data_IF_241112869423
#
_entry.id   IF_241112869423
#
_cell.length_a   1.000
_cell.length_b   1.000
_cell.length_c   1.000
_cell.angle_alpha   90.00
_cell.angle_beta   90.00
_cell.angle_gamma   90.00
#
_symmetry.space_group_name_H-M   'P 1'
#
loop_
_entity.id
_entity.type
_entity.pdbx_description
1 polymer ?
#
# COMPACT_ATOMS: atom_id res chain seq x y z
N UNK A 1 46.40 31.62 -26.57
CA UNK A 1 45.26 32.49 -27.36
C UNK A 1 43.93 32.25 -26.96
N UNK A 2 43.38 33.44 -26.07
CA UNK A 2 42.04 34.05 -27.00
C UNK A 2 40.52 33.01 -27.27
N UNK A 3 39.60 33.20 -26.19
CA UNK A 3 38.88 33.71 -25.76
C UNK A 3 37.54 33.84 -26.53
N UNK A 4 36.42 34.15 -26.35
CA UNK A 4 35.28 34.16 -26.39
C UNK A 4 33.99 32.71 -27.07
N UNK A 5 33.06 32.88 -25.87
CA UNK A 5 31.99 33.61 -25.27
C UNK A 5 30.72 33.64 -25.68
N UNK A 6 30.05 33.55 -25.54
CA UNK A 6 28.48 34.24 -25.71
C UNK A 6 27.34 33.44 -26.62
N UNK A 7 25.91 33.43 -26.25
CA UNK A 7 25.07 33.93 -25.82
C UNK A 7 23.94 33.49 -26.28
N UNK A 8 22.54 32.93 -25.42
CA UNK A 8 21.46 34.13 -25.04
C UNK A 8 20.08 33.36 -24.78
N UNK A 9 19.71 34.16 -23.67
CA UNK A 9 18.24 33.59 -23.35
C UNK A 9 17.64 33.24 -22.75
N UNK A 10 17.03 33.43 -21.11
CA UNK A 10 16.09 35.01 -20.90
C UNK A 10 15.71 35.30 -19.38
N UNK A 11 15.49 36.42 -19.54
CA UNK A 11 15.62 36.83 -18.41
C UNK A 11 14.94 38.30 -18.03
N UNK A 12 13.72 38.00 -17.29
CA UNK A 12 12.86 38.74 -16.70
C UNK A 12 11.58 38.94 -15.53
N UNK A 13 11.72 39.45 -15.30
CA UNK A 13 11.34 41.27 -14.50
C UNK A 13 10.53 41.37 -13.19
N UNK A 14 11.21 42.66 -12.37
CA UNK A 14 11.02 43.29 -11.88
C UNK A 14 11.08 43.62 -10.42
N UNK A 15 12.05 44.33 -10.16
CA UNK A 15 11.87 45.91 -9.62
C UNK A 15 10.73 46.52 -8.54
N UNK A 16 10.99 47.79 -7.46
CA UNK A 16 12.12 47.92 -7.30
C UNK A 16 12.07 48.84 -6.11
N UNK A 17 13.28 49.17 -5.31
CA UNK A 17 13.66 50.25 -5.13
C UNK A 17 13.36 51.06 -4.69
N UNK A 18 14.12 51.90 -3.43
CA UNK A 18 14.20 52.85 -2.02
C UNK A 18 14.56 54.40 -2.38
N UNK A 19 13.84 55.19 -1.57
CA UNK A 19 14.15 56.57 -0.82
C UNK A 19 14.23 57.49 -1.81
N UNK A 20 13.86 58.72 -1.93
CA UNK A 20 14.33 59.87 -0.97
C UNK A 20 12.62 61.17 -0.45
N UNK A 21 12.61 61.86 0.56
CA UNK A 21 13.31 61.99 1.26
C UNK A 21 13.50 63.41 1.46
N UNK A 22 13.41 64.38 2.77
CA UNK A 22 13.19 65.71 3.09
C UNK A 22 11.85 66.32 2.49
N UNK A 23 11.27 67.28 3.28
CA UNK A 23 11.11 68.47 4.09
C UNK A 23 10.29 68.75 5.03
N UNK A 24 10.28 69.53 5.71
CA UNK A 24 9.62 70.94 6.77
C UNK A 24 8.24 70.95 7.05
N UNK A 25 7.59 72.18 8.10
CA UNK A 25 6.35 72.64 8.49
C UNK A 25 5.79 71.85 9.08
N UNK A 26 5.36 71.91 10.46
CA UNK A 26 5.19 73.46 11.40
C UNK A 26 5.24 73.19 12.53
N UNK A 27 5.66 74.43 13.28
CA UNK A 27 5.49 74.49 14.61
C UNK A 27 4.11 74.78 15.60
N UNK A 28 3.81 74.34 16.77
CA UNK A 28 3.07 75.29 17.74
C UNK A 28 3.66 74.99 18.79
N UNK A 29 4.15 76.17 19.61
CA UNK A 29 4.44 75.44 21.53
C UNK A 29 3.43 75.36 22.09
N UNK A 30 3.42 74.61 23.36
CA UNK A 30 2.73 75.10 24.90
C UNK A 30 3.77 74.84 25.92
N UNK A 31 4.63 75.74 26.49
CA UNK A 31 4.47 75.76 28.04
C UNK A 31 4.17 75.15 28.94
N UNK A 32 5.88 75.06 29.70
CA UNK A 32 5.84 75.39 30.80
C UNK A 32 5.40 73.78 32.10
N UNK A 33 6.15 72.95 33.11
CA UNK A 33 6.20 73.60 34.60
C UNK A 33 6.45 72.82 35.54
N UNK A 34 7.42 72.98 35.99
CA UNK A 34 7.59 72.64 37.61
C UNK A 34 7.99 71.43 38.27
N UNK A 35 9.05 70.56 38.32
CA UNK A 35 9.41 70.27 39.87
C UNK A 35 9.02 69.17 40.59
N UNK A 36 10.05 68.67 41.48
CA UNK A 36 9.77 67.70 42.28
C UNK A 36 10.60 66.15 41.70
N UNK A 37 12.19 66.56 42.56
CA UNK A 37 12.78 65.34 43.20
C UNK A 37 12.44 63.80 44.10
N UNK A 38 12.63 62.45 43.03
CA UNK A 38 11.73 61.43 43.72
C UNK A 38 12.62 60.29 44.13
N UNK A 39 12.97 59.78 45.15
CA UNK A 39 13.91 58.51 45.51
C UNK A 39 13.83 57.42 44.70
N UNK A 40 14.65 56.28 44.61
CA UNK A 40 14.79 55.49 43.83
C UNK A 40 13.45 53.95 44.71
N UNK A 41 12.74 54.21 44.79
CA UNK A 41 11.54 53.22 45.62
C UNK A 41 11.73 52.07 44.94
N UNK A 42 12.45 50.82 45.20
CA UNK A 42 12.70 49.63 44.94
C UNK A 42 11.19 49.21 45.40
N UNK A 43 10.38 48.64 44.21
CA UNK A 43 9.02 48.27 44.60
C UNK A 43 9.52 46.30 44.21
N UNK A 44 9.04 45.55 44.95
CA UNK A 44 8.94 44.43 45.67
C UNK A 44 7.77 43.44 44.82
N UNK A 45 7.61 42.44 44.60
CA UNK A 45 6.58 41.06 44.24
C UNK A 45 5.80 41.74 43.22
N UNK A 46 6.53 41.86 41.95
CA UNK A 46 4.99 42.35 41.08
C UNK A 46 4.96 40.96 40.30
N UNK A 47 6.00 40.20 40.25
CA UNK A 47 6.80 39.30 39.62
C UNK A 47 6.18 37.96 40.01
N UNK A 48 5.98 37.49 40.99
CA UNK A 48 5.10 36.61 41.87
C UNK A 48 3.51 36.33 41.28
N UNK A 49 2.72 37.65 41.25
CA UNK A 49 1.41 37.46 40.86
C UNK A 49 1.39 37.16 39.11
N UNK A 50 2.45 37.70 38.19
CA UNK A 50 2.11 37.62 36.96
C UNK A 50 2.79 36.63 36.58
N UNK A 51 3.63 36.02 37.31
CA UNK A 51 4.03 34.66 36.83
C UNK A 51 2.66 33.26 37.01
N UNK A 52 2.43 33.40 37.94
CA UNK A 52 0.75 32.75 38.03
C UNK A 52 -0.28 32.64 37.14
N UNK A 53 -0.27 34.21 36.61
CA UNK A 53 -0.89 34.34 36.05
C UNK A 53 -1.09 34.09 34.32
N UNK A 54 0.50 33.80 33.78
CA UNK A 54 1.47 33.67 33.06
C UNK A 54 1.38 32.12 32.53
N UNK A 55 1.69 31.01 34.13
CA UNK A 55 1.17 29.75 33.91
C UNK A 55 -0.16 29.31 34.04
N UNK A 56 -1.26 30.05 34.79
CA UNK A 56 -2.63 29.63 34.29
C UNK A 56 -3.11 29.40 32.89
N UNK A 57 -2.68 30.62 32.17
CA UNK A 57 -2.89 30.92 30.92
C UNK A 57 -2.24 30.14 29.81
N UNK A 58 -1.02 30.27 30.06
CA UNK A 58 -0.15 28.63 29.33
C UNK A 58 -0.85 27.33 29.74
N UNK A 59 -1.67 27.02 30.78
CA UNK A 59 -1.85 25.63 31.09
C UNK A 59 -3.66 25.81 30.18
N UNK A 60 -4.25 26.91 30.46
CA UNK A 60 -5.51 27.16 29.54
C UNK A 60 -5.09 26.87 28.04
N UNK A 61 -4.41 27.26 27.62
CA UNK A 61 -3.80 27.14 26.24
C UNK A 61 -3.23 25.78 26.05
N UNK A 62 -2.50 24.64 26.67
CA UNK A 62 -2.37 23.65 26.83
C UNK A 62 -3.40 22.54 26.70
N UNK A 63 -4.29 23.16 27.75
CA UNK A 63 -5.68 21.85 27.65
C UNK A 63 -6.29 22.29 26.23
N UNK A 64 -6.61 23.35 26.00
CA UNK A 64 -7.79 23.48 24.57
C UNK A 64 -6.97 23.12 23.68
N UNK A 65 -5.24 23.07 23.40
CA UNK A 65 -4.61 22.50 22.47
C UNK A 65 -4.77 21.15 22.47
N UNK A 66 -4.58 20.73 23.76
CA UNK A 66 -4.70 19.21 23.35
C UNK A 66 -6.05 18.29 23.70
N UNK A 67 -7.39 19.03 24.14
CA UNK A 67 -8.89 19.19 23.65
C UNK A 67 -8.98 18.77 22.18
N UNK A 68 -8.44 20.04 21.80
CA UNK A 68 -8.58 20.12 20.48
C UNK A 68 -8.09 18.68 19.38
N UNK A 69 -6.75 18.67 19.45
CA UNK A 69 -6.29 17.35 18.88
C UNK A 69 -6.38 16.02 19.45
N UNK A 70 -7.16 16.03 20.93
CA UNK A 70 -7.95 15.23 20.99
C UNK A 70 -9.34 14.29 20.12
N UNK A 71 -10.08 16.14 20.02
CA UNK A 71 -11.35 15.49 19.37
C UNK A 71 -10.83 15.09 17.72
N UNK A 72 -10.10 15.83 17.09
CA UNK A 72 -9.98 15.78 15.72
C UNK A 72 -8.85 14.11 15.65
N UNK A 73 -8.53 13.60 16.29
CA UNK A 73 -8.34 12.58 16.55
C UNK A 73 -8.98 11.77 16.59
N UNK A 74 -10.23 11.53 17.69
CA UNK A 74 -10.84 10.96 17.73
C UNK A 74 -11.85 10.99 16.73
N UNK A 75 -12.17 12.05 16.09
CA UNK A 75 -13.00 11.86 14.39
C UNK A 75 -12.47 11.62 14.03
N UNK A 76 -10.92 11.64 13.21
CA UNK A 76 -10.46 10.88 12.21
C UNK A 76 -10.18 8.99 12.47
N UNK A 77 -9.92 8.81 13.71
CA UNK A 77 -10.38 7.53 14.20
C UNK A 77 -11.56 7.12 13.96
N UNK A 78 -12.90 7.60 14.12
CA UNK A 78 -14.05 7.15 13.70
C UNK A 78 -14.09 7.32 12.12
N UNK A 79 -14.19 8.43 11.66
CA UNK A 79 -13.95 8.63 10.52
C UNK A 79 -13.19 7.18 9.49
N UNK A 80 -12.24 7.10 9.21
CA UNK A 80 -11.22 5.74 9.19
C UNK A 80 -11.77 4.94 9.19
N UNK A 81 -12.06 4.41 10.67
CA UNK A 81 -12.67 2.90 11.01
C UNK A 81 -14.00 2.66 10.24
N UNK A 82 -14.90 3.78 10.16
CA UNK A 82 -16.34 3.32 9.07
C UNK A 82 -15.73 3.64 7.47
N UNK A 83 -14.75 3.97 7.09
CA UNK A 83 -14.65 3.84 5.44
C UNK A 83 -14.05 2.58 5.49
N UNK A 84 -12.88 2.20 6.46
CA UNK A 84 -12.55 0.97 6.09
C UNK A 84 -14.01 -0.68 6.34
N UNK A 85 -14.56 0.13 7.73
CA UNK A 85 -15.61 -1.32 7.71
C UNK A 85 -16.49 -1.01 6.42
N UNK A 86 -16.72 0.13 6.01
CA UNK A 86 -17.97 0.66 4.77
C UNK A 86 -16.99 -0.64 3.37
N UNK A 87 -15.63 -0.20 3.56
CA UNK A 87 -15.21 -0.49 2.05
C UNK A 87 -15.35 -2.28 2.41
N UNK A 88 -14.62 -2.56 3.61
CA UNK A 88 -14.66 -4.41 3.76
C UNK A 88 -15.70 -5.04 3.57
N UNK A 89 -16.55 -4.72 3.99
CA UNK A 89 -18.31 -4.68 3.80
C UNK A 89 -18.97 -4.57 2.45
N UNK A 90 -18.31 -3.71 1.87
CA UNK A 90 -18.86 -3.13 0.08
C UNK A 90 -18.23 -4.56 -0.80
N UNK A 91 -16.99 -5.08 -0.43
CA UNK A 91 -16.23 -5.91 -1.23
C UNK A 91 -16.23 -7.50 -0.62
N UNK A 92 -16.74 -7.54 0.66
CA UNK A 92 -17.52 -8.92 0.90
C UNK A 92 -18.34 -9.01 0.52
N UNK A 93 -19.26 -8.27 0.31
CA UNK A 93 -20.86 -8.63 -0.46
C UNK A 93 -20.48 -8.50 -1.86
N UNK A 94 -19.55 -8.02 -2.59
CA UNK A 94 -19.66 -7.73 -4.00
C UNK A 94 -18.60 -9.72 -4.26
N UNK A 95 -17.90 -10.07 -3.20
CA UNK A 95 -17.00 -11.00 -3.35
C UNK A 95 -18.34 -12.32 -3.43
N UNK A 96 -18.84 -12.25 -2.29
CA UNK A 96 -20.32 -13.15 -2.14
C UNK A 96 -21.12 -13.15 -3.68
N UNK A 97 -21.30 -11.93 -3.61
CA UNK A 97 -22.28 -11.75 -4.97
C UNK A 97 -22.25 -12.56 -6.47
N UNK A 98 -20.24 -12.72 -6.36
CA UNK A 98 -19.43 -12.78 -7.36
C UNK A 98 -19.71 -14.81 -7.82
N UNK A 99 -19.51 -15.27 -6.21
CA UNK A 99 -18.97 -16.49 -5.64
C UNK A 99 -20.78 -17.19 -6.33
N UNK A 100 -21.87 -16.43 -5.40
CA UNK A 100 -22.72 -16.72 -5.51
C UNK A 100 -23.74 -17.63 -7.13
N UNK A 101 -23.07 -16.24 -8.40
CA UNK A 101 -23.60 -15.97 -9.85
C UNK A 101 -23.04 -17.91 -9.89
N UNK A 102 -21.63 -17.77 -9.58
CA UNK A 102 -20.85 -19.07 -10.02
C UNK A 102 -21.50 -19.79 -9.94
N UNK A 103 -21.93 -20.59 -8.86
CA UNK A 103 -22.57 -21.46 -7.92
C UNK A 103 -23.73 -21.49 -8.77
N UNK A 104 -24.79 -20.77 -8.70
CA UNK A 104 -25.47 -20.73 -9.53
C UNK A 104 -25.68 -21.38 -10.61
N UNK A 105 -24.54 -21.05 -11.33
CA UNK A 105 -24.15 -21.43 -13.16
C UNK A 105 -23.38 -23.42 -13.16
N UNK A 106 -22.69 -22.85 -11.96
CA UNK A 106 -21.87 -24.59 -12.29
C UNK A 106 -22.31 -25.59 -11.46
N UNK A 107 -23.22 -25.39 -10.26
CA UNK A 107 -24.24 -26.39 -9.30
C UNK A 107 -23.10 -26.12 -8.18
N UNK A 108 -23.69 -26.44 -6.52
CA UNK A 108 -22.97 -26.72 -5.19
C UNK A 108 -22.12 -27.88 -5.01
N UNK A 109 -22.29 -28.75 -5.76
CA UNK A 109 -21.79 -30.36 -5.41
C UNK A 109 -20.29 -30.02 -4.27
N UNK A 110 -19.83 -29.93 -3.38
CA UNK A 110 -18.54 -30.19 -2.62
C UNK A 110 -17.38 -30.81 -3.66
N UNK A 111 -18.05 -31.96 -3.56
CA UNK A 111 -16.86 -32.95 -4.06
C UNK A 111 -16.56 -32.42 -5.71
N UNK A 112 -17.41 -32.22 -6.66
CA UNK A 112 -17.38 -31.78 -8.00
C UNK A 112 -16.39 -30.41 -8.09
N UNK A 113 -16.94 -29.88 -7.10
CA UNK A 113 -15.97 -27.88 -7.28
C UNK A 113 -15.07 -27.90 -6.41
N UNK A 114 -14.74 -28.57 -5.42
CA UNK A 114 -13.35 -29.00 -4.41
C UNK A 114 -12.33 -29.50 -5.15
N UNK A 115 -12.60 -31.15 -5.83
CA UNK A 115 -11.67 -32.09 -6.82
C UNK A 115 -11.67 -31.39 -7.94
N UNK A 116 -12.97 -31.27 -8.85
CA UNK A 116 -12.74 -31.61 -10.26
C UNK A 116 -12.67 -30.38 -10.68
N UNK A 117 -13.30 -29.09 -10.27
CA UNK A 117 -13.47 -27.47 -10.55
C UNK A 117 -11.66 -26.84 -10.47
N UNK A 118 -11.48 -27.16 -9.02
CA UNK A 118 -9.96 -26.71 -8.30
C UNK A 118 -8.80 -27.56 -9.32
N UNK A 119 -9.12 -29.16 -9.62
CA UNK A 119 -7.91 -29.97 -10.48
C UNK A 119 -8.28 -29.24 -12.19
N UNK A 120 -9.40 -29.08 -12.22
CA UNK A 120 -9.41 -28.77 -13.93
C UNK A 120 -8.70 -27.12 -14.25
N UNK A 121 -8.94 -26.00 -13.21
CA UNK A 121 -8.72 -24.94 -13.42
C UNK A 121 -6.92 -24.77 -13.02
N UNK A 122 -6.29 -25.25 -12.10
CA UNK A 122 -4.95 -26.11 -12.01
C UNK A 122 -4.87 -26.23 -13.23
N UNK A 123 -5.05 -27.24 -13.76
CA UNK A 123 -4.43 -27.79 -14.78
C UNK A 123 -4.79 -27.10 -15.95
N UNK A 124 -5.17 -26.39 -16.16
CA UNK A 124 -5.86 -25.57 -17.84
C UNK A 124 -4.73 -24.14 -17.26
N UNK A 125 -4.56 -23.51 -16.31
CA UNK A 125 -3.82 -22.40 -16.10
C UNK A 125 -2.67 -22.96 -16.08
N UNK A 126 -1.75 -24.07 -15.97
CA UNK A 126 -0.75 -24.83 -15.73
C UNK A 126 -0.36 -24.94 -17.32
N UNK A 127 -1.29 -25.59 -18.34
CA UNK A 127 -1.06 -26.05 -19.73
C UNK A 127 -1.33 -24.48 -20.61
N UNK A 128 -1.98 -23.57 -20.16
CA UNK A 128 -2.05 -22.31 -20.80
C UNK A 128 -0.94 -21.48 -20.67
N UNK A 129 -0.42 -21.33 -20.32
CA UNK A 129 0.56 -20.71 -19.55
C UNK A 129 2.34 -20.82 -19.81
N UNK A 130 2.33 -22.05 -18.86
CA UNK A 130 3.52 -23.32 -19.18
C UNK A 130 3.26 -23.20 -20.59
N UNK A 131 2.47 -23.91 -21.36
CA UNK A 131 1.88 -24.60 -22.96
C UNK A 131 2.89 -22.85 -23.91
N UNK A 132 2.35 -21.51 -23.35
CA UNK A 132 2.91 -20.48 -24.02
C UNK A 132 4.68 -20.32 -24.01
N UNK A 133 5.31 -20.20 -22.65
CA UNK A 133 6.76 -20.56 -22.67
C UNK A 133 7.07 -21.15 -23.37
N UNK A 134 6.78 -22.92 -23.14
CA UNK A 134 7.48 -23.94 -23.72
C UNK A 134 6.79 -23.99 -25.19
N UNK A 135 5.98 -23.23 -26.06
CA UNK A 135 6.21 -22.73 -27.56
C UNK A 135 6.84 -21.92 -28.16
N UNK A 136 7.36 -21.22 -27.55
CA UNK A 136 8.56 -20.11 -27.48
C UNK A 136 9.27 -20.47 -27.44
N UNK A 137 9.97 -21.45 -26.05
CA UNK A 137 11.43 -22.24 -26.17
C UNK A 137 11.80 -23.30 -27.78
N UNK A 138 10.69 -24.09 -27.79
CA UNK A 138 11.04 -24.87 -29.19
C UNK A 138 10.96 -24.44 -30.01
N UNK A 139 10.10 -23.06 -30.30
CA UNK A 139 10.25 -22.34 -31.78
C UNK A 139 11.47 -21.34 -31.96
N UNK A 140 12.16 -20.64 -30.72
CA UNK A 140 12.69 -19.68 -30.55
C UNK A 140 12.34 -18.29 -31.28
N UNK A 141 11.10 -18.07 -31.23
CA UNK A 141 10.66 -16.94 -31.90
C UNK A 141 9.59 -16.28 -31.17
N UNK A 142 8.98 -14.78 -31.69
CA UNK A 142 9.95 -13.66 -32.30
C UNK A 142 11.05 -13.80 -31.19
N UNK A 143 12.48 -13.46 -32.41
CA UNK A 143 13.87 -13.00 -31.67
C UNK A 143 13.79 -11.59 -30.56
N UNK A 144 12.82 -10.91 -31.17
CA UNK A 144 12.46 -9.57 -30.10
C UNK A 144 12.33 -10.04 -28.92
N UNK A 145 11.71 -11.53 -28.51
CA UNK A 145 11.65 -11.49 -27.23
C UNK A 145 13.08 -12.18 -26.59
N UNK A 146 13.29 -13.16 -27.09
CA UNK A 146 14.65 -13.51 -26.68
C UNK A 146 15.99 -13.10 -25.91
N UNK A 147 16.08 -11.35 -25.86
CA UNK A 147 16.34 -10.59 -25.11
C UNK A 147 16.33 -10.30 -24.09
N UNK A 148 15.12 -10.91 -23.70
CA UNK A 148 14.43 -11.09 -22.29
C UNK A 148 14.51 -12.41 -21.30
N UNK A 149 15.43 -13.13 -21.97
CA UNK A 149 15.53 -14.50 -21.36
C UNK A 149 16.43 -14.33 -20.17
N UNK A 150 16.11 -14.89 -19.12
CA UNK A 150 16.92 -14.91 -17.81
C UNK A 150 18.30 -15.85 -17.74
N UNK A 151 18.33 -16.90 -18.73
CA UNK A 151 19.62 -17.94 -19.43
C UNK A 151 19.43 -17.91 -20.98
N UNK A 152 20.15 -17.21 -21.46
CA UNK A 152 20.42 -16.96 -22.78
C UNK A 152 21.44 -18.25 -23.40
N UNK A 153 20.89 -18.50 -24.39
CA UNK A 153 21.86 -19.62 -24.91
C UNK A 153 22.12 -21.10 -24.32
N UNK A 154 21.12 -21.35 -23.21
CA UNK A 154 21.00 -22.66 -22.39
C UNK A 154 19.45 -23.22 -23.17
N UNK A 155 20.14 -24.68 -23.62
CA UNK A 155 19.49 -25.65 -24.10
C UNK A 155 18.43 -25.07 -25.35
N UNK A 156 19.23 -24.41 -26.04
CA UNK A 156 18.62 -24.07 -27.61
C UNK A 156 19.25 -24.63 -28.83
N UNK A 157 18.58 -25.23 -29.52
CA UNK A 157 16.82 -25.45 -29.56
C UNK A 157 16.91 -26.55 -28.10
N UNK A 158 15.79 -26.37 -27.66
CA UNK A 158 15.60 -27.57 -26.74
C UNK A 158 14.78 -29.44 -27.34
N UNK A 159 15.44 -30.14 -26.65
CA UNK A 159 15.97 -31.70 -27.28
C UNK A 159 14.05 -32.26 -26.55
N UNK A 160 13.72 -32.55 -27.97
CA UNK A 160 12.43 -32.96 -28.40
C UNK A 160 12.53 -34.19 -27.02
N UNK A 161 13.10 -35.06 -27.49
CA UNK A 161 12.53 -36.31 -26.25
C UNK A 161 13.00 -35.81 -24.90
N UNK A 162 14.07 -34.83 -24.35
CA UNK A 162 14.05 -34.55 -22.95
C UNK A 162 12.32 -33.99 -22.87
N UNK A 163 12.14 -32.84 -23.79
CA UNK A 163 11.14 -32.25 -23.28
C UNK A 163 9.65 -33.19 -23.22
N UNK A 164 9.41 -34.19 -24.32
CA UNK A 164 8.43 -35.18 -24.45
C UNK A 164 8.32 -35.80 -22.80
N UNK A 165 9.82 -36.11 -22.39
CA UNK A 165 9.86 -37.31 -20.76
C UNK A 165 9.02 -36.09 -19.23
N UNK A 166 9.76 -34.99 -19.21
CA UNK A 166 9.66 -33.50 -19.28
C UNK A 166 7.65 -33.65 -18.52
N UNK A 167 7.15 -33.77 -19.72
CA UNK A 167 5.41 -33.57 -20.32
C UNK A 167 5.31 -34.55 -19.42
N UNK A 168 5.62 -35.55 -19.65
CA UNK A 168 5.20 -36.88 -19.57
C UNK A 168 4.88 -37.34 -17.92
N UNK A 169 6.21 -37.03 -17.22
CA UNK A 169 6.62 -36.63 -15.87
C UNK A 169 5.38 -35.63 -15.07
N UNK A 170 4.92 -34.21 -15.86
CA UNK A 170 4.16 -33.61 -15.49
C UNK A 170 3.09 -34.12 -15.72
N UNK A 171 2.59 -34.89 -16.13
CA UNK A 171 1.03 -35.17 -16.08
C UNK A 171 0.81 -36.44 -15.46
N UNK A 172 2.04 -37.18 -15.31
CA UNK A 172 1.62 -38.15 -14.54
C UNK A 172 1.43 -37.46 -13.12
N UNK A 173 2.40 -36.28 -12.87
CA UNK A 173 2.91 -35.78 -11.53
C UNK A 173 0.81 -35.29 -11.03
N UNK A 174 0.09 -34.59 -11.99
CA UNK A 174 -1.39 -33.98 -12.08
C UNK A 174 -2.23 -35.11 -12.28
N UNK A 175 -2.20 -36.22 -12.77
CA UNK A 175 -3.39 -37.44 -12.47
C UNK A 175 -3.27 -37.97 -11.49
N UNK A 176 -1.83 -38.58 -11.41
CA UNK A 176 -1.66 -39.60 -10.06
C UNK A 176 -1.18 -39.80 -9.10
N UNK A 177 -0.67 -38.30 -8.77
CA UNK A 177 -0.36 -38.03 -7.56
C UNK A 177 -1.24 -36.95 -7.06
N UNK A 178 -1.08 -35.48 -7.72
CA UNK A 178 -2.27 -34.44 -7.57
C UNK A 178 -3.64 -34.70 -7.31
N UNK A 179 -3.94 -35.68 -8.24
CA UNK A 179 -5.67 -35.65 -8.16
C UNK A 179 -6.21 -36.85 -6.90
N UNK A 180 -5.39 -37.97 -6.54
CA UNK A 180 -5.69 -38.34 -5.45
C UNK A 180 -5.08 -37.99 -4.38
N UNK A 181 -4.71 -36.79 -4.57
CA UNK A 181 -4.30 -36.11 -3.11
C UNK A 181 -5.52 -35.37 -2.67
N UNK A 182 -6.17 -34.48 -3.47
CA UNK A 182 -6.85 -33.78 -3.80
C UNK A 182 -8.62 -34.71 -3.17
N UNK A 183 -8.52 -35.38 -3.58
CA UNK A 183 -9.45 -36.68 -2.83
C UNK A 183 -9.55 -36.97 -1.81
N UNK A 184 -7.61 -37.32 -1.36
CA UNK A 184 -7.57 -37.51 -0.23
C UNK A 184 -8.01 -36.14 0.97
N UNK A 185 -7.44 -34.94 0.42
CA UNK A 185 -7.56 -33.64 0.98
C UNK A 185 -9.20 -33.06 1.28
N UNK A 186 -10.07 -33.51 0.62
CA UNK A 186 -11.76 -33.49 0.10
C UNK A 186 -12.25 -34.19 1.65
N UNK A 187 -11.65 -35.56 1.76
CA UNK A 187 -12.09 -35.92 2.80
C UNK A 187 -11.94 -35.95 4.57
N UNK A 188 -10.85 -35.32 4.34
CA UNK A 188 -9.95 -34.53 4.92
C UNK A 188 -10.72 -33.13 5.76
N UNK A 189 -11.58 -32.34 4.80
CA UNK A 189 -12.02 -31.10 5.22
C UNK A 189 -13.18 -31.30 5.76
N UNK A 190 -14.24 -32.48 4.85
CA UNK A 190 -15.05 -32.88 5.36
C UNK A 190 -15.58 -33.70 7.01
N UNK A 191 -14.08 -34.37 7.33
CA UNK A 191 -13.76 -34.88 8.89
C UNK A 191 -13.92 -33.67 9.39
N UNK A 192 -13.32 -32.68 8.97
CA UNK A 192 -13.53 -31.17 9.84
C UNK A 192 -14.52 -30.39 10.19
N UNK A 193 -16.13 -30.87 9.36
CA UNK A 193 -16.54 -30.11 9.45
C UNK A 193 -16.97 -28.94 8.62
N UNK A 194 -15.98 -29.12 7.31
CA UNK A 194 -16.46 -27.92 6.61
C UNK A 194 -17.22 -28.00 5.62
N UNK A 195 -18.78 -27.20 6.05
CA UNK A 195 -20.05 -27.91 5.10
C UNK A 195 -20.78 -27.23 4.13
N UNK A 196 -20.22 -25.98 4.39
CA UNK A 196 -20.62 -24.60 3.43
C UNK A 196 -20.16 -24.01 2.45
N UNK A 197 -20.72 -24.16 1.33
CA UNK A 197 -19.63 -23.98 0.00
C UNK A 197 -19.97 -22.86 -0.38
N UNK A 198 -21.08 -22.62 0.04
CA UNK A 198 -22.17 -21.21 -0.28
C UNK A 198 -21.49 -19.92 0.31
N UNK A 199 -21.17 -19.83 2.09
CA UNK A 199 -20.75 -19.30 2.73
C UNK A 199 -18.64 -18.63 2.41
N UNK A 200 -18.58 -18.06 2.10
CA UNK A 200 -17.09 -17.78 1.99
C UNK A 200 -16.63 -16.91 3.10
N UNK A 201 -15.36 -17.13 3.69
CA UNK A 201 -14.58 -16.59 4.67
C UNK A 201 -14.61 -14.81 4.36
N UNK A 202 -15.00 -13.98 5.45
CA UNK A 202 -14.64 -12.57 5.41
C UNK A 202 -13.45 -12.05 4.51
N UNK A 203 -13.78 -10.95 3.86
CA UNK A 203 -13.01 -10.53 2.52
C UNK A 203 -11.36 -10.16 2.88
N UNK A 204 -11.58 -9.46 4.24
CA UNK A 204 -10.08 -8.86 4.87
C UNK A 204 -9.03 -10.40 5.71
N UNK A 205 -10.30 -11.52 6.05
CA UNK A 205 -9.25 -12.95 6.35
C UNK A 205 -8.73 -13.52 4.92
N UNK A 206 -9.64 -13.04 3.93
CA UNK A 206 -9.01 -14.23 2.73
C UNK A 206 -7.80 -13.24 2.21
N UNK A 207 -7.63 -12.14 2.36
CA UNK A 207 -6.29 -11.14 2.58
C UNK A 207 -5.12 -11.85 2.86
N UNK A 208 -5.55 -11.98 4.89
CA UNK A 208 -4.42 -12.43 5.52
C UNK A 208 -4.27 -13.56 5.01
N UNK A 209 -5.18 -15.04 4.78
CA UNK A 209 -4.48 -16.04 4.52
C UNK A 209 -3.65 -15.76 2.97
N UNK A 210 -3.82 -15.54 2.36
CA UNK A 210 -3.10 -15.12 0.72
C UNK A 210 -2.05 -14.54 1.28
N UNK A 211 -1.62 -13.44 2.35
CA UNK A 211 -0.79 -12.97 2.68
C UNK A 211 0.46 -13.65 3.25
N UNK A 212 -0.15 -14.73 4.29
CA UNK A 212 0.31 -15.54 4.93
C UNK A 212 0.99 -16.81 3.94
N UNK A 213 0.30 -16.82 2.90
CA UNK A 213 0.45 -18.10 2.26
C UNK A 213 1.90 -17.51 1.15
N UNK A 214 2.02 -15.77 0.86
CA UNK A 214 2.95 -15.64 -0.09
C UNK A 214 4.15 -15.81 0.90
N UNK A 215 4.28 -15.60 1.92
CA UNK A 215 5.07 -15.42 2.85
C UNK A 215 5.95 -17.09 2.85
N UNK A 216 4.84 -17.74 3.33
CA UNK A 216 4.99 -19.05 3.67
C UNK A 216 6.09 -19.68 2.30
N UNK A 217 5.27 -19.31 1.29
CA UNK A 217 6.00 -19.78 -0.08
C UNK A 217 7.59 -19.38 -0.23
N UNK A 218 7.55 -17.90 0.01
CA UNK A 218 8.81 -17.54 -0.07
C UNK A 218 9.55 -17.93 0.88
N UNK A 219 9.43 -18.22 2.46
CA UNK A 219 10.22 -18.83 3.05
C UNK A 219 10.58 -20.43 2.47
N UNK A 220 10.04 -21.28 2.39
CA UNK A 220 10.10 -22.22 1.50
C UNK A 220 10.76 -22.55 0.39
N UNK A 221 10.64 -21.92 -0.34
CA UNK A 221 11.26 -21.54 -1.71
C UNK A 221 12.92 -21.12 -1.19
N UNK A 222 12.94 -20.32 0.00
CA UNK A 222 13.91 -19.95 0.64
C UNK A 222 15.11 -21.46 0.30
N UNK A 223 14.40 -21.99 1.62
CA UNK A 223 15.42 -23.30 2.08
C UNK A 223 15.11 -24.67 1.43
N UNK A 224 14.39 -24.43 0.43
CA UNK A 224 14.09 -25.69 -0.86
C UNK A 224 15.69 -25.44 -1.64
N UNK A 225 15.79 -24.03 -1.86
CA UNK A 225 16.90 -23.74 -3.04
C UNK A 225 18.04 -23.99 -2.02
N UNK A 226 18.64 -23.72 -0.43
CA UNK A 226 20.00 -23.61 0.58
C UNK A 226 20.49 -24.81 -0.39
#
# INVERSE_FOLDING_TARGET
MIKKKFSTGYRSRRRGKRKPGKMLADLEDDSSSSGGELTPTRKPSNQHNQQNTTILSSLRSLLLVISSALICFAAARNTITWHCQRFWGASGDFWQAQWDRFLDTVGEDPFYLWVYGTSILTFCVYWIFGGIYTFLDVTNKPAALRRYKIQPGTNEPVDTKKLLKVIWCVFFNQTVVAFPLAVMFYYTMQYRGVTNVRELPTFHWVLLELAMDILLEEIGFYYSHR
#
